data_IF_575302246964
#
_entry.id   IF_575302246964
#
_cell.length_a   1.000
_cell.length_b   1.000
_cell.length_c   1.000
_cell.angle_alpha   90.00
_cell.angle_beta   90.00
_cell.angle_gamma   90.00
#
_symmetry.space_group_name_H-M   'P 1'
#
loop_
_entity.id
_entity.type
_entity.pdbx_description
1 polymer ?
#
# COMPACT_ATOMS: atom_id res chain seq x y z
N UNK A 1 -10.65 -0.64 7.42
CA UNK A 1 -9.16 -0.42 7.09
C UNK A 1 -8.20 -1.51 6.67
N UNK A 2 -8.64 -2.60 5.84
CA UNK A 2 -7.44 -3.34 5.26
C UNK A 2 -7.53 -3.17 3.77
N UNK A 3 -6.19 -1.94 3.24
CA UNK A 3 -5.81 -2.18 1.83
C UNK A 3 -4.19 -3.20 2.24
N UNK A 4 -3.52 -3.32 0.94
CA UNK A 4 -2.69 -4.09 0.87
C UNK A 4 -1.33 -3.72 1.63
N UNK A 5 -0.96 -2.34 1.66
CA UNK A 5 -0.02 -1.74 2.31
C UNK A 5 -0.71 -1.88 3.19
N UNK A 6 -1.74 -1.53 4.52
CA UNK A 6 -1.77 -1.62 5.74
C UNK A 6 -1.21 -3.04 6.09
N UNK A 7 -1.48 -4.35 5.54
CA UNK A 7 -0.66 -5.42 6.08
C UNK A 7 0.84 -5.60 6.27
N UNK A 8 1.65 -5.03 5.32
CA UNK A 8 2.80 -4.75 5.37
C UNK A 8 3.40 -3.71 6.65
N UNK A 9 2.47 -2.26 6.60
CA UNK A 9 2.61 -1.32 7.48
C UNK A 9 2.63 -2.09 8.92
N UNK A 10 1.24 -3.30 9.19
CA UNK A 10 1.23 -4.15 10.51
C UNK A 10 2.19 -5.16 10.78
N UNK A 11 2.97 -5.34 9.76
CA UNK A 11 4.60 -6.06 10.22
C UNK A 11 5.40 -5.27 10.35
N UNK A 12 5.61 -4.21 9.69
CA UNK A 12 6.48 -3.10 10.66
C UNK A 12 6.32 -3.07 12.01
N UNK A 13 4.65 -2.45 12.62
CA UNK A 13 4.96 -2.03 13.52
C UNK A 13 5.29 -3.17 14.97
N UNK A 14 4.38 -4.41 13.93
CA UNK A 14 5.18 -5.69 14.73
C UNK A 14 6.26 -6.02 15.25
N UNK A 15 6.85 -5.60 14.80
CA UNK A 15 8.61 -5.91 14.09
C UNK A 15 9.17 -4.56 15.58
N UNK A 16 8.74 -3.49 15.41
CA UNK A 16 9.40 -1.99 16.25
C UNK A 16 8.49 -2.30 17.39
N UNK A 17 7.90 -2.84 17.15
CA UNK A 17 7.23 -2.93 19.23
C UNK A 17 8.18 -4.35 19.38
N UNK A 18 8.33 -5.21 18.80
CA UNK A 18 9.22 -6.19 19.21
C UNK A 18 10.80 -5.88 19.65
N UNK A 19 11.52 -4.69 18.86
CA UNK A 19 12.53 -3.84 19.04
C UNK A 19 12.27 -3.42 21.06
N UNK A 20 11.04 -2.39 20.88
CA UNK A 20 10.68 -1.56 21.80
C UNK A 20 11.08 -2.10 23.23
N UNK A 21 9.85 -3.53 23.19
CA UNK A 21 9.47 -3.99 24.69
C UNK A 21 11.20 -5.30 25.08
N UNK A 22 11.37 -6.09 23.83
CA UNK A 22 12.41 -6.86 24.20
C UNK A 22 13.74 -6.66 23.98
N UNK A 23 14.29 -5.26 23.46
CA UNK A 23 15.40 -4.95 23.10
C UNK A 23 15.85 -3.68 23.79
N UNK A 24 15.08 -3.08 23.99
CA UNK A 24 15.43 -1.45 23.98
C UNK A 24 15.77 -1.62 25.40
N UNK A 25 15.11 -2.11 26.51
CA UNK A 25 14.80 -1.75 28.23
C UNK A 25 16.38 -2.59 28.56
N UNK A 26 16.68 -3.64 28.04
CA UNK A 26 18.04 -4.30 28.20
C UNK A 26 19.22 -3.33 27.70
N UNK A 27 19.18 -2.66 26.50
CA UNK A 27 20.07 -1.96 26.29
C UNK A 27 20.17 -0.69 27.49
N UNK A 28 18.95 -0.27 27.80
CA UNK A 28 19.40 1.53 28.57
C UNK A 28 19.54 0.74 29.80
N UNK A 29 19.18 -0.27 30.74
CA UNK A 29 19.86 -0.62 31.87
C UNK A 29 21.53 -0.92 31.62
N UNK A 30 21.88 -2.12 30.78
CA UNK A 30 23.15 -1.89 30.29
C UNK A 30 23.79 -0.77 30.64
N UNK A 31 23.41 0.59 29.57
CA UNK A 31 23.93 1.76 29.43
C UNK A 31 24.11 2.45 31.07
N UNK A 32 22.69 2.08 32.23
CA UNK A 32 22.77 3.00 33.20
C UNK A 32 23.64 2.10 34.30
N UNK A 33 23.88 1.20 34.22
CA UNK A 33 24.48 0.20 35.49
C UNK A 33 25.76 0.22 34.60
N UNK A 34 26.41 0.43 33.23
CA UNK A 34 27.87 0.63 32.88
C UNK A 34 28.42 -0.70 32.65
N UNK A 35 27.82 -1.98 32.78
CA UNK A 35 27.92 -3.15 32.46
C UNK A 35 26.69 -4.01 32.61
N UNK A 36 26.84 -5.26 31.94
CA UNK A 36 25.56 -6.44 31.48
C UNK A 36 25.31 -7.51 33.06
N UNK A 37 24.41 -7.45 33.17
CA UNK A 37 24.27 -8.49 34.53
C UNK A 37 23.34 -9.30 34.16
N UNK A 38 22.13 -9.29 33.25
CA UNK A 38 21.34 -9.92 33.18
C UNK A 38 22.01 -11.84 32.98
N UNK A 39 22.71 -12.27 33.05
CA UNK A 39 23.14 -13.28 32.08
C UNK A 39 22.75 -14.10 30.70
N UNK A 40 23.68 -14.98 30.54
CA UNK A 40 23.89 -15.67 28.97
C UNK A 40 22.36 -15.96 28.50
N UNK A 41 21.40 -16.06 29.21
CA UNK A 41 20.51 -17.02 28.69
C UNK A 41 19.28 -15.65 28.32
N UNK A 42 19.46 -14.42 28.79
CA UNK A 42 18.92 -13.21 28.44
C UNK A 42 19.71 -12.41 27.59
N UNK A 43 20.92 -12.80 27.26
CA UNK A 43 22.05 -12.32 26.41
C UNK A 43 21.47 -12.87 25.14
N UNK A 44 21.71 -14.38 24.87
CA UNK A 44 20.68 -14.84 23.97
C UNK A 44 19.69 -14.85 23.36
N UNK A 45 18.80 -14.53 23.94
CA UNK A 45 17.35 -14.07 24.63
C UNK A 45 17.54 -12.12 23.00
N UNK A 46 18.31 -11.33 23.73
CA UNK A 46 17.99 -10.22 23.57
C UNK A 46 19.00 -10.15 21.71
N UNK A 47 19.81 -10.69 21.56
CA UNK A 47 20.40 -10.70 20.74
C UNK A 47 19.85 -11.57 19.32
N UNK A 48 18.75 -12.73 19.76
CA UNK A 48 18.15 -13.25 18.83
C UNK A 48 17.22 -12.57 18.62
N UNK A 49 16.40 -11.76 19.55
CA UNK A 49 15.47 -10.64 19.20
C UNK A 49 15.82 -9.53 18.28
N UNK A 50 16.63 -9.17 18.74
CA UNK A 50 17.35 -7.71 17.89
C UNK A 50 17.42 -8.22 16.45
N UNK A 51 17.95 -9.46 16.12
CA UNK A 51 18.41 -10.06 14.84
C UNK A 51 17.08 -10.46 13.84
N UNK A 52 16.23 -11.03 15.19
CA UNK A 52 14.85 -11.14 14.35
C UNK A 52 14.22 -10.07 13.88
N UNK A 53 13.85 -8.92 14.81
CA UNK A 53 12.72 -7.69 14.34
C UNK A 53 14.21 -6.56 13.10
N UNK A 54 15.43 -6.84 13.51
CA UNK A 54 15.64 -6.33 12.53
C UNK A 54 15.66 -6.69 10.85
N UNK A 55 15.43 -8.10 10.61
CA UNK A 55 15.84 -8.84 9.48
C UNK A 55 14.17 -8.74 9.25
N UNK A 56 13.48 -9.17 9.78
CA UNK A 56 11.97 -8.90 9.91
C UNK A 56 11.24 -7.30 8.99
N UNK A 57 11.81 -6.16 9.83
CA UNK A 57 10.97 -5.30 9.74
C UNK A 57 11.73 -4.83 8.13
N UNK A 58 13.38 -4.74 7.63
CA UNK A 58 13.88 -4.54 6.68
C UNK A 58 13.23 -5.41 5.27
N UNK A 59 13.39 -6.75 5.49
CA UNK A 59 12.19 -7.45 4.61
C UNK A 59 10.81 -7.22 4.33
N UNK A 60 10.40 -6.19 5.30
CA UNK A 60 8.94 -6.09 5.46
C UNK A 60 8.99 -4.68 4.85
N UNK A 61 9.86 -4.06 4.46
CA UNK A 61 10.10 -2.85 4.00
C UNK A 61 10.50 -3.03 2.24
N UNK A 62 11.38 -4.17 1.97
CA UNK A 62 11.27 -4.21 0.42
C UNK A 62 10.55 -4.70 -0.17
N UNK A 63 9.23 -5.78 0.83
CA UNK A 63 7.68 -6.19 0.60
C UNK A 63 7.45 -4.73 0.04
N UNK A 64 7.21 -3.98 1.01
CA UNK A 64 6.33 -2.73 0.31
C UNK A 64 6.62 -2.20 -0.87
N UNK A 65 8.33 -2.22 -0.81
CA UNK A 65 9.04 -1.09 -2.02
C UNK A 65 8.33 -2.55 -3.12
N UNK A 66 8.15 -3.62 -3.16
CA UNK A 66 8.26 -4.22 -4.39
C UNK A 66 6.59 -3.88 -4.61
N UNK A 67 5.46 -4.00 -3.47
CA UNK A 67 4.41 -3.87 -3.64
C UNK A 67 4.25 -2.68 -4.63
N UNK A 68 4.60 -1.53 -4.14
CA UNK A 68 4.47 0.16 -5.25
C UNK A 68 4.98 -0.19 -6.44
N UNK A 69 5.65 -0.96 -6.74
CA UNK A 69 6.65 -1.19 -8.09
C UNK A 69 5.73 -1.85 -9.14
N UNK A 70 4.92 -3.20 -8.68
CA UNK A 70 3.78 -3.41 -9.41
C UNK A 70 2.80 -2.73 -9.76
N UNK A 71 2.29 -1.93 -8.67
CA UNK A 71 1.24 -1.36 -8.21
C UNK A 71 1.55 0.24 -9.36
N UNK A 72 2.81 0.81 -9.67
CA UNK A 72 2.94 1.65 -10.42
C UNK A 72 3.27 1.81 -11.87
N UNK A 73 4.54 1.03 -11.13
CA UNK A 73 5.09 0.64 -12.95
C UNK A 73 4.49 -0.29 -13.97
N UNK A 74 4.08 -1.46 -13.15
CA UNK A 74 3.20 -2.27 -13.80
C UNK A 74 1.62 -2.57 -14.25
N UNK A 75 1.16 -1.49 -13.98
CA UNK A 75 -0.85 -1.75 -13.99
C UNK A 75 -1.16 -2.48 -14.71
N UNK A 76 -0.77 -2.96 -15.55
CA UNK A 76 -1.60 -4.22 -16.26
C UNK A 76 -0.83 -5.49 -16.13
N UNK A 77 0.25 -5.58 -15.31
CA UNK A 77 0.83 -6.86 -14.74
C UNK A 77 -0.29 -7.73 -13.72
N UNK A 78 0.01 -8.46 -13.56
CA UNK A 78 -0.60 -9.28 -12.32
C UNK A 78 -0.72 -8.61 -10.85
N UNK A 79 -1.84 -8.13 -10.46
CA UNK A 79 -1.97 -7.44 -9.40
C UNK A 79 -1.56 -8.17 -8.04
N UNK A 80 -0.70 -7.63 -7.26
CA UNK A 80 -0.15 -8.52 -5.82
C UNK A 80 -1.13 -8.92 -5.48
N UNK A 81 -1.46 -10.36 -5.04
CA UNK A 81 -2.71 -10.82 -4.26
C UNK A 81 -2.44 -10.66 -2.57
N UNK A 82 -3.52 -10.48 -1.94
CA UNK A 82 -3.55 -10.94 -0.77
C UNK A 82 -2.54 -11.71 -0.05
N UNK A 83 -2.95 -13.27 -0.94
CA UNK A 83 -2.15 -14.17 -0.41
C UNK A 83 -0.65 -13.76 -0.53
N UNK A 84 -0.14 -13.77 -1.98
CA UNK A 84 1.16 -13.48 -2.57
C UNK A 84 1.83 -12.47 -0.93
N UNK A 85 0.75 -11.14 -0.49
CA UNK A 85 1.79 -10.70 0.64
C UNK A 85 1.70 -11.37 1.93
N UNK A 86 1.21 -12.06 2.50
CA UNK A 86 1.16 -12.98 3.62
C UNK A 86 2.35 -13.73 3.43
N UNK A 87 2.76 -14.40 2.07
CA UNK A 87 3.85 -15.41 1.67
C UNK A 87 4.87 -14.56 2.02
N UNK A 88 5.03 -13.06 1.33
CA UNK A 88 6.41 -12.41 1.43
C UNK A 88 6.68 -11.92 2.80
N UNK A 89 5.54 -11.99 3.97
CA UNK A 89 5.70 -11.55 5.47
C UNK A 89 5.80 -12.87 6.06
N UNK A 90 5.25 -13.85 5.75
CA UNK A 90 5.86 -15.22 6.29
C UNK A 90 7.32 -15.48 6.09
N UNK A 91 7.89 -15.78 4.42
CA UNK A 91 9.24 -15.75 4.15
C UNK A 91 10.23 -14.31 4.64
N UNK A 92 9.66 -13.21 5.37
CA UNK A 92 10.45 -11.74 5.62
C UNK A 92 10.73 -12.80 7.37
N UNK A 93 10.18 -13.27 7.98
CA UNK A 93 9.79 -13.84 9.46
C UNK A 93 10.92 -15.13 9.34
N UNK A 94 10.37 -15.86 8.20
CA UNK A 94 11.36 -17.24 8.19
C UNK A 94 12.96 -17.04 7.88
N UNK A 95 13.40 -15.96 6.93
CA UNK A 95 14.81 -15.48 6.96
C UNK A 95 15.09 -14.89 8.22
N UNK A 96 14.19 -14.33 8.85
CA UNK A 96 15.15 -13.78 9.74
C UNK A 96 14.89 -14.59 10.85
N UNK A 97 14.39 -15.28 10.96
CA UNK A 97 14.44 -16.61 12.24
C UNK A 97 15.96 -17.33 11.67
N UNK A 98 15.77 -17.68 10.56
CA UNK A 98 17.22 -18.16 10.02
C UNK A 98 18.99 -17.63 10.42
N UNK A 99 18.64 -15.99 10.37
CA UNK A 99 19.63 -14.93 10.82
C UNK A 99 19.91 -15.23 12.42
N UNK A 100 18.76 -14.77 13.10
CA UNK A 100 18.67 -14.88 14.00
C UNK A 100 19.58 -16.16 15.01
N UNK A 101 18.65 -17.37 14.38
CA UNK A 101 19.36 -19.20 15.11
C UNK A 101 20.42 -19.15 15.05
N UNK A 102 21.23 -18.76 14.32
CA UNK A 102 22.79 -19.10 13.58
C UNK A 102 23.35 -19.03 15.17
N UNK A 103 23.56 -18.06 16.25
CA UNK A 103 24.55 -18.48 17.37
C UNK A 103 24.12 -19.36 18.48
N UNK A 104 22.68 -19.43 17.90
CA UNK A 104 22.29 -20.31 19.06
C UNK A 104 22.56 -21.80 18.75
N UNK A 105 22.54 -22.37 17.39
CA UNK A 105 22.75 -23.51 17.31
C UNK A 105 24.32 -23.84 16.90
N UNK A 106 25.20 -23.01 17.05
CA UNK A 106 26.66 -23.34 17.00
C UNK A 106 27.38 -22.69 15.62
N UNK A 107 26.96 -21.83 15.15
CA UNK A 107 27.23 -21.51 13.48
C UNK A 107 28.21 -20.02 14.42
N UNK A 108 27.59 -19.56 15.69
CA UNK A 108 28.56 -18.35 15.88
C UNK A 108 28.03 -18.34 17.29
N UNK A 109 28.64 -17.28 18.38
CA UNK A 109 28.00 -17.21 20.08
C UNK A 109 27.95 -15.83 20.13
N UNK A 110 26.67 -15.78 20.79
CA UNK A 110 26.57 -14.52 21.86
C UNK A 110 27.42 -13.78 22.50
N UNK A 111 28.28 -13.11 22.67
CA UNK A 111 28.48 -12.66 23.97
C UNK A 111 28.52 -11.06 24.47
N UNK A 112 28.78 -10.93 25.68
CA UNK A 112 28.57 -8.83 25.82
C UNK A 112 30.31 -8.68 25.95
N UNK A 113 30.49 -8.04 24.92
CA UNK A 113 30.95 -6.99 25.03
C UNK A 113 31.66 -5.94 25.47
N UNK A 114 32.45 -5.85 26.62
CA UNK A 114 32.61 -4.68 27.43
C UNK A 114 32.84 -2.92 26.15
N UNK A 115 31.80 -2.35 27.30
CA UNK A 115 31.26 -1.29 27.09
C UNK A 115 30.40 -0.82 25.20
N UNK A 116 29.77 -2.15 24.98
CA UNK A 116 28.64 -2.25 24.36
C UNK A 116 27.32 -2.21 25.37
N UNK A 117 26.02 -1.84 24.54
CA UNK A 117 25.32 -1.48 25.43
C UNK A 117 24.18 -2.65 25.44
N UNK A 118 24.61 -3.93 24.70
CA UNK A 118 23.93 -5.05 25.12
C UNK A 118 24.74 -6.17 24.21
N UNK A 119 24.14 -7.06 24.34
CA UNK A 119 24.95 -8.74 23.64
C UNK A 119 24.86 -8.39 22.51
N UNK A 120 25.42 -9.27 21.47
CA UNK A 120 25.68 -9.61 20.14
C UNK A 120 26.71 -10.83 19.39
N UNK A 121 26.84 -10.97 18.55
CA UNK A 121 27.53 -11.78 18.25
C UNK A 121 29.18 -11.68 18.42
N UNK A 122 30.33 -12.61 18.92
CA UNK A 122 31.27 -12.54 19.37
C UNK A 122 31.84 -12.35 17.56
N UNK A 123 33.75 -11.68 18.24
CA UNK A 123 34.35 -11.97 17.04
C UNK A 123 34.43 -13.02 16.26
N UNK A 124 34.51 -13.05 14.85
CA UNK A 124 34.35 -14.57 13.88
C UNK A 124 36.15 -14.98 14.27
N UNK A 125 36.51 -16.12 14.54
CA UNK A 125 37.09 -16.85 14.89
C UNK A 125 37.68 -17.79 13.89
N UNK A 126 36.47 -18.54 13.81
CA UNK A 126 36.47 -19.57 12.37
C UNK A 126 35.42 -18.96 11.62
N UNK A 127 35.69 -20.03 10.06
CA UNK A 127 34.85 -20.02 8.69
C UNK A 127 33.65 -20.48 8.90
N UNK A 128 33.03 -20.62 9.91
CA UNK A 128 31.75 -20.35 10.28
C UNK A 128 31.24 -19.31 10.54
N UNK A 129 31.66 -18.50 11.68
CA UNK A 129 31.45 -17.26 11.80
C UNK A 129 31.62 -16.06 11.07
N UNK A 130 32.63 -16.34 9.86
CA UNK A 130 32.51 -15.32 8.83
C UNK A 130 31.44 -15.32 8.44
N UNK A 131 31.03 -16.71 7.76
CA UNK A 131 30.37 -17.04 6.85
C UNK A 131 28.90 -16.63 7.16
N UNK A 132 28.85 -16.76 8.42
CA UNK A 132 27.29 -16.28 9.35
C UNK A 132 27.65 -15.04 9.10
N UNK A 133 28.05 -14.45 9.49
CA UNK A 133 28.60 -12.51 9.58
C UNK A 133 28.22 -12.15 7.96
N UNK A 134 28.74 -12.98 6.86
CA UNK A 134 28.66 -12.56 5.32
C UNK A 134 27.33 -12.46 5.09
N UNK A 135 26.73 -13.71 5.32
CA UNK A 135 25.30 -14.12 5.32
C UNK A 135 24.45 -12.91 6.10
N UNK A 136 24.58 -12.48 7.12
CA UNK A 136 23.86 -11.62 7.59
C UNK A 136 23.79 -10.03 6.93
N UNK A 137 25.05 -9.66 6.74
CA UNK A 137 25.45 -8.76 5.41
C UNK A 137 24.95 -8.52 4.29
N UNK A 138 24.36 -9.72 3.77
CA UNK A 138 23.80 -9.97 2.36
C UNK A 138 22.76 -10.00 2.62
N UNK A 139 21.80 -10.30 3.75
CA UNK A 139 20.63 -10.53 3.79
C UNK A 139 19.85 -9.86 3.75
N UNK A 140 20.42 -8.53 5.19
CA UNK A 140 20.08 -7.46 6.09
C UNK A 140 21.03 -6.00 5.31
N UNK A 141 21.60 -6.31 4.30
CA UNK A 141 22.13 -4.79 3.45
C UNK A 141 22.25 -5.01 1.91
N UNK A 142 22.89 -5.86 1.79
CA UNK A 142 22.99 -6.06 0.52
C UNK A 142 21.43 -6.11 -0.66
N UNK A 143 21.04 -7.50 -0.26
CA UNK A 143 19.71 -7.60 -1.16
C UNK A 143 18.50 -6.87 -0.86
N UNK A 144 18.24 -5.79 0.37
CA UNK A 144 17.38 -5.05 0.23
C UNK A 144 17.64 -4.01 -0.41
N UNK A 145 18.89 -3.00 -0.08
CA UNK A 145 19.41 -1.82 -0.89
C UNK A 145 19.49 -2.38 -2.15
N UNK A 146 19.65 -3.47 -2.83
CA UNK A 146 19.88 -3.62 -4.39
C UNK A 146 18.42 -3.63 -4.44
N UNK A 147 17.32 -4.07 -3.90
CA UNK A 147 16.13 -4.05 -4.60
C UNK A 147 15.40 -3.08 -4.47
N UNK A 148 15.44 -2.28 -2.99
CA UNK A 148 14.91 -1.15 -3.13
C UNK A 148 15.24 -0.17 -4.04
N UNK A 149 16.82 -0.33 -4.27
CA UNK A 149 17.40 0.96 -5.66
C UNK A 149 16.63 0.90 -7.36
N UNK A 150 16.55 -0.56 -7.51
CA UNK A 150 15.69 -1.39 -8.31
C UNK A 150 14.10 -0.41 -8.50
N UNK A 151 13.94 -0.94 -7.21
CA UNK A 151 12.00 -0.14 -7.39
C UNK A 151 12.04 0.89 -7.87
N UNK A 152 12.96 1.85 -6.94
CA UNK A 152 12.59 3.51 -6.83
C UNK A 152 13.46 3.94 -8.03
N UNK A 153 14.36 3.46 -8.95
CA UNK A 153 14.93 3.89 -10.07
C UNK A 153 13.35 3.80 -10.87
N UNK A 154 13.14 2.33 -11.21
CA UNK A 154 12.05 2.09 -12.10
C UNK A 154 10.84 2.83 -11.87
N UNK A 155 10.69 3.18 -10.35
CA UNK A 155 9.24 3.82 -9.92
C UNK A 155 9.27 5.75 -11.22
N UNK A 156 10.80 6.49 -10.76
CA UNK A 156 11.39 7.65 -10.89
C UNK A 156 10.97 7.54 -12.70
N UNK A 157 11.26 6.28 -13.00
CA UNK A 157 11.81 6.51 -14.78
C UNK A 157 10.06 6.45 -15.10
N UNK A 158 9.45 5.27 -14.61
CA UNK A 158 7.45 5.29 -15.05
C UNK A 158 6.96 7.14 -14.75
N UNK A 159 7.27 7.12 -13.52
CA UNK A 159 6.66 8.73 -13.26
C UNK A 159 6.69 9.61 -14.23
N UNK A 160 7.99 9.91 -14.76
CA UNK A 160 8.40 10.74 -15.71
C UNK A 160 7.92 10.30 -17.27
N UNK A 161 7.63 8.92 -17.40
CA UNK A 161 6.86 8.39 -19.13
C UNK A 161 5.24 9.08 -18.75
N UNK A 162 5.50 8.72 -17.55
CA UNK A 162 3.83 9.12 -17.20
C UNK A 162 3.43 10.51 -16.89
N UNK A 163 4.11 11.39 -16.41
CA UNK A 163 4.20 12.94 -16.80
C UNK A 163 4.02 13.21 -18.59
N UNK A 164 4.76 13.21 -19.62
CA UNK A 164 4.47 13.26 -20.59
C UNK A 164 3.68 12.89 -21.34
N UNK A 165 2.89 11.61 -20.83
CA UNK A 165 1.64 10.82 -21.36
C UNK A 165 0.30 12.00 -20.98
N UNK A 166 0.32 12.18 -20.07
CA UNK A 166 -0.86 12.60 -18.93
C UNK A 166 -1.17 14.05 -19.78
N UNK A 167 0.04 15.11 -20.25
CA UNK A 167 -0.75 16.53 -21.23
C UNK A 167 -1.38 15.96 -22.20
N UNK A 168 -1.14 14.87 -22.24
CA UNK A 168 -1.66 14.58 -24.09
C UNK A 168 -3.56 13.79 -23.97
N UNK A 169 -3.90 12.97 -23.20
CA UNK A 169 -5.18 12.27 -23.39
C UNK A 169 -5.33 12.42 -21.87
N UNK A 170 -5.54 12.63 -20.96
CA UNK A 170 -5.95 11.90 -19.45
C UNK A 170 -6.88 12.55 -18.81
N UNK A 171 -8.13 12.00 -18.23
CA UNK A 171 -9.21 12.97 -17.23
C UNK A 171 -8.14 12.91 -15.99
N UNK A 172 -9.11 14.26 -15.35
CA UNK A 172 -8.71 14.66 -14.06
C UNK A 172 -8.51 13.67 -12.75
N UNK A 173 -9.38 12.74 -12.72
CA UNK A 173 -9.64 11.41 -11.39
C UNK A 173 -8.05 11.09 -11.87
N UNK A 174 -8.06 10.79 -12.83
CA UNK A 174 -7.00 9.72 -13.14
C UNK A 174 -5.80 10.50 -12.83
N UNK A 175 -5.32 11.81 -13.20
CA UNK A 175 -4.19 12.30 -12.63
C UNK A 175 -4.16 12.01 -11.49
N UNK A 176 -5.42 12.11 -10.50
CA UNK A 176 -5.13 12.50 -9.11
C UNK A 176 -4.94 11.40 -8.15
N UNK A 177 -5.57 9.85 -9.01
CA UNK A 177 -5.38 8.61 -8.45
C UNK A 177 -3.76 8.55 -8.38
N UNK A 178 -3.47 8.93 -9.49
CA UNK A 178 -1.75 8.80 -9.56
C UNK A 178 -1.17 9.70 -8.90
N UNK A 179 -1.14 10.68 -8.54
CA UNK A 179 -0.66 11.67 -7.80
C UNK A 179 -0.44 11.48 -6.58
N UNK A 180 -1.65 10.68 -5.79
CA UNK A 180 -1.81 9.53 -4.62
C UNK A 180 -1.02 9.19 -4.65
N UNK A 181 -0.90 8.07 -5.47
CA UNK A 181 0.19 6.77 -5.22
C UNK A 181 1.54 7.46 -5.32
N UNK A 182 1.81 8.47 -6.09
CA UNK A 182 2.92 8.94 -5.65
C UNK A 182 3.61 9.51 -4.50
N UNK A 183 2.58 10.01 -3.86
CA UNK A 183 2.63 10.84 -2.83
C UNK A 183 3.29 9.51 -1.33
N UNK A 184 2.23 8.48 -1.79
CA UNK A 184 2.65 7.21 -1.04
C UNK A 184 3.65 6.66 -1.12
N UNK A 185 4.16 6.36 -2.33
CA UNK A 185 5.93 6.37 -2.85
C UNK A 185 6.73 7.14 -1.93
N UNK A 186 6.61 8.42 -2.35
CA UNK A 186 7.36 9.27 -1.81
C UNK A 186 7.52 9.17 -0.04
N UNK A 187 6.44 8.47 0.62
CA UNK A 187 6.72 8.42 1.93
C UNK A 187 6.98 7.02 2.31
N UNK A 188 7.22 6.21 1.48
CA UNK A 188 7.73 4.79 1.74
C UNK A 188 9.57 5.11 1.15
N UNK A 189 9.59 6.34 0.00
CA UNK A 189 10.93 6.18 0.07
C UNK A 189 11.82 6.71 1.50
N UNK A 190 11.25 7.53 1.87
CA UNK A 190 11.37 8.31 2.99
C UNK A 190 11.61 7.21 4.23
N UNK A 191 10.57 6.25 4.31
CA UNK A 191 10.84 5.57 5.47
C UNK A 191 12.00 4.68 5.07
N UNK A 192 12.25 3.67 4.31
CA UNK A 192 13.66 3.21 3.32
C UNK A 192 14.49 3.95 4.01
N UNK A 193 15.07 5.40 3.35
CA UNK A 193 16.34 6.21 3.61
C UNK A 193 16.38 5.99 4.75
N UNK A 194 15.50 6.67 6.03
CA UNK A 194 15.44 6.56 7.18
C UNK A 194 15.72 5.12 7.80
N UNK A 195 15.33 3.89 7.31
CA UNK A 195 16.06 2.85 7.92
C UNK A 195 17.11 2.47 7.30
N UNK A 196 17.78 2.49 6.38
CA UNK A 196 18.80 2.49 5.83
C UNK A 196 20.21 3.69 7.15
N UNK A 197 19.49 4.92 6.72
CA UNK A 197 20.62 5.77 7.39
C UNK A 197 20.45 5.53 9.13
N UNK A 198 19.96 5.17 10.01
CA UNK A 198 19.32 4.81 11.34
C UNK A 198 20.01 3.52 11.34
N UNK A 199 20.34 2.40 10.68
CA UNK A 199 21.40 1.29 10.68
C UNK A 199 22.42 1.36 9.96
N UNK A 200 22.83 2.34 9.19
CA UNK A 200 24.53 2.69 8.68
C UNK A 200 25.65 2.24 10.03
N UNK A 201 25.53 2.97 10.64
CA UNK A 201 26.59 3.25 11.95
C UNK A 201 26.46 1.56 12.30
N UNK A 202 25.23 0.72 12.51
CA UNK A 202 25.53 -0.98 12.78
C UNK A 202 25.90 -1.58 11.41
N UNK A 203 25.83 -1.31 10.85
CA UNK A 203 26.59 -1.92 9.06
C UNK A 203 27.88 -1.50 8.80
N UNK A 204 27.96 -0.67 9.28
CA UNK A 204 30.03 -0.10 9.47
C UNK A 204 30.45 -0.80 10.64
N UNK A 205 29.79 -0.94 11.88
CA UNK A 205 30.24 -1.85 12.55
C UNK A 205 30.57 -3.28 12.49
N UNK A 206 29.30 -3.67 11.79
CA UNK A 206 29.31 -5.44 11.30
C UNK A 206 30.65 -5.83 9.95
N UNK A 207 30.61 -4.56 9.58
CA UNK A 207 31.92 -4.64 7.98
C UNK A 207 33.20 -4.43 8.63
N UNK A 208 33.46 -3.48 9.58
CA UNK A 208 34.52 -3.75 10.50
C UNK A 208 34.99 -5.03 11.43
N UNK A 209 34.07 -5.06 12.03
CA UNK A 209 33.96 -6.79 12.64
C UNK A 209 34.82 -7.63 11.95
N UNK A 210 33.91 -7.66 10.97
CA UNK A 210 34.36 -8.50 9.45
C UNK A 210 35.47 -8.81 8.90
N UNK A 211 35.98 -7.45 8.71
CA UNK A 211 37.18 -6.90 7.80
C UNK A 211 38.69 -6.26 8.04
N UNK A 212 37.88 -5.26 9.24
CA UNK A 212 39.12 -4.63 9.98
C UNK A 212 39.54 -5.43 11.22
N UNK A 213 40.77 -4.43 11.90
CA UNK A 213 40.98 -5.03 13.63
C UNK A 213 39.98 -4.87 14.24
N UNK A 214 39.56 -5.82 14.97
CA UNK A 214 38.62 -5.62 16.08
C UNK A 214 39.60 -5.37 16.98
N UNK A 215 40.76 -5.24 17.40
CA UNK A 215 41.16 -4.75 18.67
C UNK A 215 41.17 -2.77 18.32
N UNK A 216 40.97 -2.45 17.23
CA UNK A 216 41.24 -1.33 17.01
C UNK A 216 39.43 -0.68 17.04
N UNK A 217 38.28 -1.54 17.37
CA UNK A 217 37.05 -0.99 17.26
C UNK A 217 36.85 0.10 18.89
N UNK A 218 36.45 0.92 18.64
CA UNK A 218 36.20 1.88 19.53
C UNK A 218 34.97 1.52 20.62
N UNK A 219 35.21 1.12 22.05
CA UNK A 219 34.22 0.49 22.72
C UNK A 219 32.37 1.39 22.17
N UNK A 220 32.58 2.49 22.22
CA UNK A 220 31.46 3.11 21.95
C UNK A 220 30.84 2.87 21.28
N UNK A 221 31.71 2.86 19.97
CA UNK A 221 30.86 2.34 18.69
C UNK A 221 30.06 1.50 18.42
N UNK A 222 29.88 0.26 19.00
CA UNK A 222 29.07 -0.92 19.05
C UNK A 222 27.35 0.12 19.85
N UNK A 223 27.76 0.95 21.08
CA UNK A 223 26.76 1.49 21.41
C UNK A 223 26.05 2.53 20.53
N UNK A 224 26.48 3.41 20.06
CA UNK A 224 26.33 4.28 19.06
C UNK A 224 25.29 3.95 17.70
N UNK A 225 26.16 2.44 17.20
CA UNK A 225 25.40 1.66 16.16
C UNK A 225 24.36 1.13 16.16
N UNK A 226 23.77 0.94 17.84
CA UNK A 226 22.79 0.48 18.19
C UNK A 226 21.33 1.31 18.73
N UNK A 227 22.21 2.09 19.74
CA UNK A 227 21.45 3.29 19.68
C UNK A 227 20.74 4.24 18.54
N UNK A 228 21.70 4.06 17.31
CA UNK A 228 21.07 4.69 15.86
C UNK A 228 20.01 4.14 15.33
N UNK A 229 20.22 2.53 15.11
CA UNK A 229 19.04 1.28 15.10
C UNK A 229 17.70 1.46 15.56
N UNK A 230 18.05 1.70 17.22
CA UNK A 230 16.46 1.70 17.74
C UNK A 230 16.04 3.14 17.71
N UNK A 231 16.78 4.07 17.06
CA UNK A 231 16.38 5.68 16.72
C UNK A 231 14.95 5.10 15.54
N UNK A 232 15.25 4.17 14.48
CA UNK A 232 14.18 3.61 13.66
C UNK A 232 13.34 3.49 14.09
N UNK A 233 12.60 2.62 15.30
CA UNK A 233 11.77 1.84 15.37
C UNK A 233 10.52 3.24 15.74
N UNK A 234 11.47 4.39 16.44
CA UNK A 234 10.56 5.81 17.24
C UNK A 234 10.23 6.74 15.87
N UNK A 235 10.91 6.53 14.80
CA UNK A 235 10.58 7.55 13.85
C UNK A 235 9.81 7.11 12.76
N UNK A 236 9.23 5.61 12.87
CA UNK A 236 8.80 5.08 11.83
C UNK A 236 7.18 6.20 11.82
N UNK A 237 6.35 5.46 13.23
CA UNK A 237 5.24 6.17 13.61
C UNK A 237 5.22 7.59 13.40
N UNK A 238 6.42 8.29 13.66
CA UNK A 238 6.43 10.03 13.38
C UNK A 238 6.54 10.30 11.81
N UNK A 239 7.01 9.67 10.76
CA UNK A 239 6.88 9.33 9.66
C UNK A 239 5.65 9.67 9.10
N UNK A 240 4.93 8.68 9.33
CA UNK A 240 3.36 8.44 9.10
C UNK A 240 2.48 9.28 9.61
N UNK A 241 2.65 9.38 11.07
CA UNK A 241 2.14 10.94 11.01
C UNK A 241 2.43 12.01 10.40
N UNK A 242 3.21 12.51 10.00
CA UNK A 242 3.87 13.47 9.32
C UNK A 242 3.04 13.82 8.36
N UNK A 243 3.28 12.54 7.29
CA UNK A 243 3.12 12.30 5.71
C UNK A 243 1.76 11.77 5.25
N UNK A 244 1.20 10.84 5.92
CA UNK A 244 -0.14 9.97 5.50
C UNK A 244 -1.27 10.86 6.62
N UNK A 245 -2.08 11.71 5.78
CA UNK A 245 -3.14 12.14 6.06
C UNK A 245 -4.02 11.33 6.80
N UNK A 246 -4.49 10.21 5.69
CA UNK A 246 -5.20 8.91 6.65
C UNK A 246 -5.15 8.65 7.93
N UNK A 247 -3.76 8.44 8.50
CA UNK A 247 -2.94 8.28 9.22
C UNK A 247 -3.27 9.39 10.75
N UNK A 248 -3.12 10.66 10.29
CA UNK A 248 -3.30 11.63 11.11
C UNK A 248 -4.75 11.60 11.43
N UNK A 249 -5.66 11.35 9.94
CA UNK A 249 -7.05 10.85 10.29
C UNK A 249 -7.38 10.01 11.80
N UNK A 250 -6.82 9.18 12.03
CA UNK A 250 -7.11 8.08 12.62
C UNK A 250 -6.45 8.07 13.79
N UNK A 251 -4.93 9.04 14.22
CA UNK A 251 -4.73 9.30 15.35
C UNK A 251 -5.61 10.10 16.28
N UNK A 252 -5.98 11.26 14.79
CA UNK A 252 -6.78 11.97 15.42
C UNK A 252 -8.62 11.24 16.45
N UNK A 253 -8.75 10.81 15.70
CA UNK A 253 -10.29 9.69 16.08
C UNK A 253 -9.98 9.02 17.56
N UNK A 254 -8.59 8.43 17.78
CA UNK A 254 -8.10 7.37 18.55
C UNK A 254 -7.72 8.12 20.00
N UNK A 255 -7.11 9.67 19.71
CA UNK A 255 -7.04 10.91 20.56
C UNK A 255 -7.76 11.16 21.00
N UNK A 256 -9.52 11.23 20.20
CA UNK A 256 -10.65 12.14 21.16
C UNK A 256 -10.73 13.79 20.81
N UNK A 257 -9.69 14.13 19.43
CA UNK A 257 -9.38 15.27 18.83
C UNK A 257 -10.23 15.95 17.78
N UNK A 258 -11.26 14.26 17.03
CA UNK A 258 -12.56 14.25 16.17
C UNK A 258 -13.90 14.44 17.37
N UNK A 259 -14.50 15.30 17.29
CA UNK A 259 -15.74 15.29 17.26
C UNK A 259 -16.42 14.31 16.37
N UNK A 260 -17.55 13.48 16.66
CA UNK A 260 -18.03 12.26 16.18
C UNK A 260 -18.78 12.64 15.49
N UNK A 261 -18.81 13.22 14.12
CA UNK A 261 -19.67 13.46 12.80
C UNK A 261 -19.66 12.89 11.92
N UNK A 262 -20.58 11.75 12.31
CA UNK A 262 -21.21 10.80 11.15
C UNK A 262 -20.59 11.49 9.64
N UNK A 263 -20.28 10.28 8.69
CA UNK A 263 -19.91 10.92 7.08
C UNK A 263 -20.15 11.97 6.86
N UNK A 264 -19.62 13.23 6.47
CA UNK A 264 -20.50 14.40 6.26
C UNK A 264 -21.13 14.10 4.62
N UNK A 265 -22.53 14.00 4.65
CA UNK A 265 -23.38 13.90 3.64
C UNK A 265 -22.65 14.76 2.22
N UNK A 266 -21.90 15.43 2.73
CA UNK A 266 -21.06 16.37 1.54
C UNK A 266 -20.32 15.25 0.67
N UNK A 267 -19.33 14.38 1.39
CA UNK A 267 -18.13 13.97 0.91
C UNK A 267 -18.68 12.31 0.21
N UNK A 268 -20.06 12.18 0.42
CA UNK A 268 -20.48 10.85 0.29
C UNK A 268 -21.35 11.50 -1.63
N UNK A 269 -22.03 12.43 -1.44
CA UNK A 269 -22.38 13.30 -2.35
C UNK A 269 -21.50 13.91 -3.54
N UNK A 270 -19.99 14.18 -2.82
CA UNK A 270 -19.47 14.76 -3.63
C UNK A 270 -18.31 13.17 -4.33
N UNK A 271 -18.71 11.86 -4.00
CA UNK A 271 -17.99 11.13 -4.24
C UNK A 271 -19.49 10.10 -5.12
N UNK A 272 -20.20 10.18 -4.75
CA UNK A 272 -21.46 9.84 -5.98
C UNK A 272 -21.54 10.76 -7.06
N UNK A 273 -21.22 12.24 -6.97
CA UNK A 273 -21.15 12.40 -8.34
C UNK A 273 -19.79 12.66 -9.01
N UNK A 274 -19.06 12.82 -8.88
CA UNK A 274 -17.45 12.51 -9.21
C UNK A 274 -17.54 10.75 -9.92
N UNK A 275 -18.25 9.79 -9.23
CA UNK A 275 -18.47 8.52 -9.82
C UNK A 275 -19.38 8.68 -11.49
N UNK A 276 -20.61 9.23 -11.50
CA UNK A 276 -21.59 9.65 -12.33
C UNK A 276 -21.03 10.34 -13.17
N UNK A 277 -20.04 11.39 -12.93
CA UNK A 277 -19.63 12.34 -14.05
C UNK A 277 -18.54 11.51 -14.60
N UNK A 278 -17.96 10.40 -14.30
CA UNK A 278 -16.78 9.58 -15.00
C UNK A 278 -17.61 8.71 -15.90
N UNK A 279 -18.82 7.51 -15.48
CA UNK A 279 -19.47 7.49 -15.97
C UNK A 279 -19.91 7.43 -17.23
N UNK A 280 -20.89 9.17 -17.32
CA UNK A 280 -20.97 9.73 -18.16
C UNK A 280 -19.79 10.15 -19.30
N UNK A 281 -18.82 10.58 -18.95
CA UNK A 281 -17.93 11.16 -19.55
C UNK A 281 -17.34 10.15 -20.64
N UNK A 282 -16.97 8.46 -19.61
CA UNK A 282 -17.00 7.77 -20.42
C UNK A 282 -17.79 7.13 -21.70
N UNK A 283 -18.92 7.23 -21.67
CA UNK A 283 -20.39 7.02 -22.12
C UNK A 283 -20.40 7.82 -23.48
N UNK A 284 -20.08 9.23 -23.05
CA UNK A 284 -20.16 10.19 -24.36
C UNK A 284 -19.01 9.51 -25.06
N UNK A 285 -18.03 9.67 -24.74
CA UNK A 285 -16.62 8.73 -25.70
C UNK A 285 -16.85 7.78 -26.68
N UNK A 286 -17.44 6.85 -25.74
CA UNK A 286 -18.19 5.89 -26.34
C UNK A 286 -19.47 5.75 -27.66
N UNK A 287 -20.29 6.77 -27.44
CA UNK A 287 -21.03 6.87 -28.38
C UNK A 287 -20.76 7.74 -29.85
N UNK A 288 -19.80 8.87 -29.38
CA UNK A 288 -18.73 9.91 -30.00
C UNK A 288 -17.91 8.88 -31.11
N UNK A 289 -17.65 7.93 -30.81
CA UNK A 289 -16.70 6.88 -31.11
C UNK A 289 -17.49 6.10 -32.32
N UNK A 290 -19.08 5.60 -31.79
CA UNK A 290 -19.54 4.63 -32.33
C UNK A 290 -20.43 5.42 -33.60
N UNK A 291 -20.56 6.86 -33.30
CA UNK A 291 -21.34 7.85 -34.19
C UNK A 291 -20.27 8.17 -35.64
N UNK A 292 -19.10 8.20 -35.59
CA UNK A 292 -17.92 7.97 -36.32
C UNK A 292 -17.33 6.75 -37.31
N UNK A 293 -18.16 5.81 -36.84
CA UNK A 293 -17.98 4.44 -37.84
C UNK A 293 -16.29 3.76 -37.50
N UNK A 294 -15.85 4.17 -36.90
CA UNK A 294 -14.60 4.06 -36.25
C UNK A 294 -14.39 2.28 -34.80
N UNK A 295 -15.20 2.43 -34.66
CA UNK A 295 -15.29 1.11 -33.98
C UNK A 295 -15.13 -0.19 -34.36
N UNK A 296 -13.75 -0.60 -34.18
CA UNK A 296 -13.19 -1.97 -34.64
C UNK A 296 -13.55 -2.89 -33.13
N UNK A 297 -14.06 -3.89 -33.48
CA UNK A 297 -14.83 -4.92 -32.79
C UNK A 297 -13.73 -4.89 -31.23
N UNK A 298 -12.10 -5.43 -31.48
CA UNK A 298 -11.43 -5.65 -30.68
C UNK A 298 -10.95 -4.59 -29.64
N UNK A 299 -11.76 -3.20 -29.43
CA UNK A 299 -11.39 -2.28 -28.63
C UNK A 299 -12.21 -2.20 -27.53
N UNK A 300 -13.49 -3.44 -27.75
CA UNK A 300 -14.76 -3.33 -26.62
C UNK A 300 -14.15 -3.74 -25.07
N UNK A 301 -13.24 -4.96 -25.76
CA UNK A 301 -12.84 -5.52 -24.11
C UNK A 301 -12.00 -4.40 -23.13
N UNK A 302 -10.57 -4.11 -24.01
CA UNK A 302 -10.23 -2.64 -23.29
C UNK A 302 -10.48 -1.81 -21.98
N UNK A 303 -12.03 -0.97 -22.60
CA UNK A 303 -12.38 0.09 -21.82
C UNK A 303 -13.35 -0.52 -21.00
N UNK A 304 -13.98 -1.60 -21.23
CA UNK A 304 -14.82 -2.46 -19.98
C UNK A 304 -13.50 -3.24 -18.57
N UNK A 305 -12.44 -3.67 -19.24
CA UNK A 305 -11.47 -4.11 -18.56
C UNK A 305 -11.26 -2.46 -17.32
N UNK A 306 -11.32 -1.30 -18.34
CA UNK A 306 -10.73 0.04 -17.31
C UNK A 306 -11.66 0.51 -15.94
N UNK A 307 -12.85 -0.25 -16.40
CA UNK A 307 -14.21 0.52 -15.86
C UNK A 307 -14.00 -1.02 -14.59
N UNK A 308 -14.03 -2.05 -14.79
CA UNK A 308 -13.34 -2.98 -13.68
C UNK A 308 -12.63 -3.43 -13.23
N UNK A 309 -11.39 -2.69 -13.46
CA UNK A 309 -10.52 -2.09 -12.42
C UNK A 309 -10.64 -0.79 -11.75
N UNK A 310 -11.73 0.44 -12.03
CA UNK A 310 -12.01 1.22 -10.85
C UNK A 310 -12.86 0.70 -10.30
N UNK A 311 -13.92 -0.09 -10.68
CA UNK A 311 -14.85 -1.33 -9.63
C UNK A 311 -14.03 -1.60 -8.66
N UNK A 312 -13.08 -2.25 -9.20
CA UNK A 312 -12.18 -3.30 -7.73
C UNK A 312 -11.42 -2.54 -7.48
N UNK A 313 -10.69 -1.86 -7.63
CA UNK A 313 -10.48 -0.40 -7.07
C UNK A 313 -10.56 0.35 -5.64
N UNK A 314 -12.04 0.57 -5.67
CA UNK A 314 -13.18 1.32 -4.99
C UNK A 314 -13.65 0.68 -4.17
N UNK A 315 -13.01 -0.91 -3.73
CA UNK A 315 -13.65 -1.58 -2.71
C UNK A 315 -13.46 -0.63 -1.23
N UNK A 316 -13.85 0.46 -0.88
CA UNK A 316 -13.82 0.77 0.52
C UNK A 316 -14.87 -0.37 0.99
N UNK A 317 -14.10 -0.74 2.67
CA UNK A 317 -14.82 -1.06 3.40
C UNK A 317 -15.47 0.10 4.02
N UNK A 318 -16.61 0.32 3.30
CA UNK A 318 -17.88 1.32 4.75
C UNK A 318 -18.58 -0.39 5.04
N UNK A 319 -18.88 0.19 6.50
CA UNK A 319 -19.40 -0.88 7.25
C UNK A 319 -21.22 -0.90 7.12
N UNK A 320 -22.14 -0.03 6.31
CA UNK A 320 -23.19 0.68 6.10
C UNK A 320 -23.69 -0.04 5.21
N UNK A 321 -25.14 -0.82 5.50
CA UNK A 321 -25.61 -1.67 4.87
C UNK A 321 -26.32 -0.61 4.26
N UNK A 322 -27.00 0.38 4.62
CA UNK A 322 -27.73 1.27 3.34
C UNK A 322 -26.65 2.40 2.16
N UNK A 323 -25.42 2.01 2.72
CA UNK A 323 -24.75 2.26 1.62
C UNK A 323 -24.42 1.49 0.37
N UNK A 324 -24.39 -0.12 0.70
CA UNK A 324 -24.03 -1.01 -0.10
C UNK A 324 -25.58 -1.19 -1.08
N UNK A 325 -26.76 -1.22 0.04
CA UNK A 325 -27.69 -0.79 -1.02
C UNK A 325 -28.19 0.24 -2.61
N UNK A 326 -27.67 1.16 -1.89
CA UNK A 326 -27.66 2.31 -3.17
C UNK A 326 -26.55 2.21 -3.89
N UNK A 327 -25.28 1.70 -3.77
CA UNK A 327 -24.55 1.60 -4.56
C UNK A 327 -25.11 -0.46 -5.81
N UNK A 328 -25.69 -1.04 -5.06
CA UNK A 328 -26.05 -1.57 -5.43
C UNK A 328 -27.19 -1.54 -6.72
N UNK A 329 -28.11 -0.73 -6.11
CA UNK A 329 -29.40 -0.28 -6.87
C UNK A 329 -28.69 0.66 -8.22
N UNK A 330 -27.58 1.56 -7.90
CA UNK A 330 -26.95 1.80 -8.89
C UNK A 330 -25.92 1.18 -9.62
N UNK A 331 -25.25 0.24 -9.35
CA UNK A 331 -24.74 -1.32 -9.85
C UNK A 331 -26.35 -1.36 -10.72
N UNK A 332 -26.73 -2.22 -10.43
CA UNK A 332 -27.96 -2.55 -10.85
C UNK A 332 -28.35 -1.89 -12.25
N UNK A 333 -29.26 -0.72 -12.25
CA UNK A 333 -29.25 0.20 -13.09
C UNK A 333 -28.60 0.53 -14.21
N UNK A 334 -27.12 0.46 -13.79
CA UNK A 334 -25.94 0.79 -14.75
C UNK A 334 -25.77 -0.76 -15.73
N UNK A 335 -26.31 -2.01 -14.97
CA UNK A 335 -25.79 -3.16 -15.36
C UNK A 335 -27.57 -2.82 -16.59
N UNK A 336 -28.43 -2.89 -15.80
CA UNK A 336 -29.71 -2.64 -16.99
C UNK A 336 -29.84 -1.72 -17.80
N UNK A 337 -29.16 -0.88 -17.98
CA UNK A 337 -28.79 0.28 -18.94
C UNK A 337 -27.75 -0.70 -20.13
N UNK A 338 -27.29 -1.39 -19.65
CA UNK A 338 -26.01 -1.91 -20.29
C UNK A 338 -26.52 -2.93 -21.27
N UNK A 339 -27.23 -3.65 -20.58
CA UNK A 339 -28.32 -5.12 -21.16
C UNK A 339 -29.02 -4.27 -22.24
N UNK A 340 -29.65 -3.61 -22.06
CA UNK A 340 -30.64 -2.60 -23.05
C UNK A 340 -29.95 -1.94 -23.99
N UNK A 341 -28.72 -1.85 -23.83
CA UNK A 341 -27.93 -1.11 -25.06
C UNK A 341 -27.60 -2.40 -25.49
N UNK A 342 -27.09 -3.50 -25.02
CA UNK A 342 -26.77 -4.69 -25.99
C UNK A 342 -27.68 -5.21 -26.79
N UNK A 343 -29.09 -5.14 -26.59
CA UNK A 343 -30.14 -5.63 -27.32
C UNK A 343 -30.43 -4.96 -28.44
N UNK A 344 -30.42 -3.54 -28.18
CA UNK A 344 -30.69 -2.37 -28.97
C UNK A 344 -29.61 -2.13 -30.13
N UNK A 345 -28.32 -2.71 -30.24
CA UNK A 345 -27.33 -2.95 -30.48
C UNK A 345 -27.35 -3.84 -31.62
N UNK A 346 -27.62 -5.56 -31.30
CA UNK A 346 -27.88 -6.37 -32.11
C UNK A 346 -29.06 -6.22 -33.30
N UNK A 347 -30.32 -5.27 -32.40
CA UNK A 347 -31.60 -5.41 -33.64
C UNK A 347 -30.64 -4.47 -34.67
N UNK A 348 -30.19 -3.10 -34.32
CA UNK A 348 -29.43 -2.40 -35.65
C UNK A 348 -28.43 -3.35 -36.36
N UNK A 349 -27.80 -4.22 -35.98
CA UNK A 349 -26.51 -4.53 -36.48
C UNK A 349 -27.66 -5.91 -37.54
N UNK A 350 -28.83 -6.24 -36.88
CA UNK A 350 -29.51 -6.99 -37.56
C UNK A 350 -30.61 -6.23 -39.19
N UNK A 351 -30.75 -4.92 -39.02
CA UNK A 351 -31.63 -4.15 -39.88
C UNK A 351 -30.23 -3.95 -41.01
N UNK A 352 -28.66 -3.26 -40.41
CA UNK A 352 -28.00 -2.69 -41.00
C UNK A 352 -27.90 -3.59 -41.95
N UNK A 353 -27.62 -5.29 -41.58
CA UNK A 353 -27.68 -6.69 -42.43
C UNK A 353 -28.89 -6.64 -43.27
N UNK A 354 -30.21 -6.17 -43.14
CA UNK A 354 -31.23 -6.34 -44.36
C UNK A 354 -31.24 -4.66 -45.03
N UNK A 355 -30.46 -4.24 -44.81
CA UNK A 355 -30.29 -3.02 -45.98
C UNK A 355 -31.22 -1.48 -45.93
N UNK A 356 -31.69 -1.69 -44.59
CA UNK A 356 -32.84 -0.60 -44.35
C UNK A 356 -32.87 0.94 -44.67
N UNK A 357 -33.46 1.28 -45.11
CA UNK A 357 -32.95 2.83 -45.09
C UNK A 357 -32.37 4.08 -43.96
N UNK A 358 -31.74 4.52 -44.07
CA UNK A 358 -30.72 5.56 -42.99
C UNK A 358 -31.91 6.45 -42.19
N UNK A 359 -32.96 7.03 -43.37
CA UNK A 359 -34.05 7.50 -42.37
C UNK A 359 -35.08 6.84 -41.28
N UNK A 360 -35.19 5.56 -41.43
CA UNK A 360 -36.17 4.81 -40.28
C UNK A 360 -34.83 4.21 -39.17
N UNK A 361 -33.38 4.38 -39.43
CA UNK A 361 -32.54 4.45 -38.02
C UNK A 361 -32.75 5.90 -37.44
N UNK A 362 -32.16 6.32 -37.94
CA UNK A 362 -32.39 7.78 -37.13
C UNK A 362 -33.70 8.46 -36.23
N UNK A 363 -34.83 7.76 -36.97
CA UNK A 363 -35.88 8.18 -36.15
C UNK A 363 -36.04 7.39 -35.42
N UNK A 364 -36.02 6.04 -35.20
CA UNK A 364 -35.85 4.68 -34.43
C UNK A 364 -35.03 5.38 -33.29
N UNK A 365 -33.95 6.01 -33.62
CA UNK A 365 -32.54 6.25 -32.46
C UNK A 365 -33.06 7.60 -31.70
N UNK A 366 -34.05 8.18 -32.22
CA UNK A 366 -34.82 9.66 -31.84
C UNK A 366 -35.57 8.80 -30.85
N UNK A 367 -36.34 7.94 -30.91
CA UNK A 367 -37.60 7.59 -30.50
C UNK A 367 -37.30 7.24 -28.91
N UNK A 368 -35.70 6.14 -29.62
CA UNK A 368 -34.62 5.60 -28.07
C UNK A 368 -34.22 6.59 -27.12
N UNK A 369 -33.70 7.42 -27.51
CA UNK A 369 -32.74 8.42 -26.97
C UNK A 369 -34.31 9.27 -26.20
N UNK A 370 -35.53 9.54 -26.61
CA UNK A 370 -36.34 10.07 -25.66
C UNK A 370 -37.13 8.94 -24.66
N UNK A 371 -36.78 7.82 -25.01
CA UNK A 371 -37.57 6.92 -24.16
C UNK A 371 -36.39 6.38 -23.17
N UNK A 372 -35.03 6.48 -23.96
CA UNK A 372 -33.99 6.30 -22.75
C UNK A 372 -33.94 7.58 -21.63
N UNK A 373 -34.55 8.76 -22.04
CA UNK A 373 -34.51 9.91 -21.14
C UNK A 373 -35.81 10.02 -20.26
N UNK A 374 -36.97 9.66 -20.59
CA UNK A 374 -37.78 9.21 -20.12
C UNK A 374 -37.77 8.30 -19.08
N UNK A 375 -36.89 7.09 -19.13
CA UNK A 375 -36.74 6.30 -18.19
C UNK A 375 -35.72 6.67 -17.10
N UNK A 376 -34.68 7.67 -17.88
CA UNK A 376 -33.49 8.09 -16.62
C UNK A 376 -34.50 8.67 -15.46
N UNK A 377 -35.36 10.23 -16.29
CA UNK A 377 -36.53 10.81 -15.35
C UNK A 377 -37.30 10.26 -14.04
N UNK A 378 -37.93 9.46 -15.07
CA UNK A 378 -38.34 8.14 -13.91
C UNK A 378 -37.83 7.54 -12.76
N UNK A 379 -36.26 7.20 -12.80
CA UNK A 379 -35.80 6.25 -12.10
C UNK A 379 -34.77 7.70 -11.33
N UNK A 380 -34.78 8.78 -11.73
CA UNK A 380 -33.65 10.07 -10.94
C UNK A 380 -34.65 10.65 -10.18
N UNK A 381 -36.07 10.92 -10.30
CA UNK A 381 -36.78 11.40 -9.43
C UNK A 381 -37.20 10.95 -7.94
N UNK A 382 -36.99 9.30 -7.78
CA UNK A 382 -37.34 8.62 -7.19
C UNK A 382 -36.38 8.69 -5.90
N UNK A 383 -35.50 9.44 -6.48
CA UNK A 383 -34.11 9.69 -5.07
C UNK A 383 -34.74 10.67 -3.94
N UNK A 384 -34.91 12.39 -4.72
CA UNK A 384 -35.13 13.68 -5.10
C UNK A 384 -36.06 13.47 -4.02
N UNK A 385 -37.36 12.50 -4.10
CA UNK A 385 -38.46 12.60 -3.26
C UNK A 385 -38.54 11.47 -2.18
N UNK A 386 -37.48 10.39 -2.17
CA UNK A 386 -37.02 9.43 -0.58
C UNK A 386 -36.36 10.18 0.29
N UNK A 387 -35.34 10.96 0.00
CA UNK A 387 -34.42 11.68 0.19
C UNK A 387 -34.83 12.19 2.04
N UNK A 388 -35.70 13.42 1.66
CA UNK A 388 -36.22 14.42 2.62
C UNK A 388 -37.57 13.12 3.67
N UNK A 389 -37.68 12.11 3.05
CA UNK A 389 -38.77 11.12 3.91
C UNK A 389 -37.36 10.23 5.10
N UNK A 390 -36.66 10.33 4.25
CA UNK A 390 -35.66 9.38 5.59
C UNK A 390 -34.76 10.42 6.17
N UNK A 391 -34.75 11.50 6.08
CA UNK A 391 -34.42 12.63 7.10
C UNK A 391 -34.97 13.13 7.75
N UNK A 392 -36.34 13.27 7.23
CA UNK A 392 -38.01 13.63 8.58
C UNK A 392 -37.43 12.39 9.68
N UNK A 393 -37.10 11.51 9.99
CA UNK A 393 -36.92 10.87 11.71
C UNK A 393 -36.16 11.94 12.20
N UNK A 394 -36.49 12.82 12.55
CA UNK A 394 -35.87 13.94 13.68
C UNK A 394 -36.90 13.44 14.74
N UNK A 395 -36.18 13.08 15.62
CA UNK A 395 -36.94 13.30 17.75
C UNK A 395 -37.74 12.01 17.62
N UNK A 396 -37.53 11.34 18.65
CA UNK A 396 -38.51 10.53 19.73
C UNK A 396 -37.79 10.94 21.20
N UNK A 397 -38.03 11.16 22.08
CA UNK A 397 -37.53 11.87 23.09
C UNK A 397 -36.93 11.18 24.33
N UNK A 398 -36.13 12.28 24.94
CA UNK A 398 -35.71 11.74 26.55
C UNK A 398 -34.63 10.50 27.02
#
# INVERSE_FOLDING_TARGET
MRTKTNTFIANLAVADLGVTVLCMPFSLVTLLVGDYKFGMVVCNINAFCDALFLVASIHGLTGISLQKYFALVRPLSRVITRRRIKYMIAMAWLTATVSAIGPLIGWSENTYKPGSSQCGPKYPETIGEYLHGYYNLVVALVIPLLVCLFVYISVFNASRQYSKRLQRNTTFDVERIFKQQIQIVKTIFVIVITFFFCWTPYFIYAAWVLWGDHNNIPFWFNTVAYMSGFANSALNPIIYALRTVSFKRELRKMFGFAKSGSPDSSEIRSQVNSTAHLTNQAFKSLTQRAATGKLKPAYSAESFQFINILIQHDAISVKDQRFLEVYRNSKNATTSAINIHQEVWKDLSSELRQGTSEERLTKKERIFSDGYKDELEKRHFDVEDKLPKLLSYKSCPT
#
